data_IF_138272100235
#
_entry.id   IF_138272100235
#
_cell.length_a   1.000
_cell.length_b   1.000
_cell.length_c   1.000
_cell.angle_alpha   90.00
_cell.angle_beta   90.00
_cell.angle_gamma   90.00
#
_symmetry.space_group_name_H-M   'P 1'
#
loop_
_entity.id
_entity.type
_entity.pdbx_description
1 polymer ?
#
# COMPACT_ATOMS: atom_id res chain seq x y z
N UNK A 1 1.40 28.22 -9.49
CA UNK A 1 0.20 27.41 -8.73
C UNK A 1 1.54 26.10 -8.95
N UNK A 2 1.15 25.47 -7.78
CA UNK A 2 2.25 23.94 -7.17
C UNK A 2 1.76 22.59 -8.24
N UNK A 3 2.24 22.46 -9.13
CA UNK A 3 2.05 21.43 -9.68
C UNK A 3 3.09 20.46 -9.68
N UNK A 4 4.15 21.02 -9.13
CA UNK A 4 5.42 19.84 -9.47
C UNK A 4 5.56 19.66 -7.86
N UNK A 5 6.39 18.22 -7.98
CA UNK A 5 6.87 17.40 -6.67
C UNK A 5 7.63 17.14 -6.53
N UNK A 6 8.67 17.57 -7.69
CA UNK A 6 9.79 17.35 -7.82
C UNK A 6 10.50 18.05 -8.33
N UNK A 7 11.93 18.42 -8.87
CA UNK A 7 12.98 18.30 -9.23
C UNK A 7 13.06 18.07 -10.66
N UNK A 8 13.96 18.38 -11.78
CA UNK A 8 13.74 17.96 -13.20
C UNK A 8 14.49 16.43 -13.22
N UNK A 9 14.05 15.46 -14.11
CA UNK A 9 14.50 13.80 -13.92
C UNK A 9 15.46 14.10 -15.16
N UNK A 10 16.84 13.25 -14.92
CA UNK A 10 17.73 12.84 -15.35
C UNK A 10 17.49 13.36 -17.27
N UNK A 11 18.23 12.76 -17.66
CA UNK A 11 17.39 12.91 -19.65
C UNK A 11 17.35 11.84 -20.21
N UNK A 12 17.61 10.51 -19.17
CA UNK A 12 17.99 8.97 -19.79
C UNK A 12 17.13 8.27 -18.42
N UNK A 13 16.11 9.19 -17.57
CA UNK A 13 15.12 8.40 -17.01
C UNK A 13 14.09 7.92 -17.65
N UNK A 14 13.86 6.45 -17.16
CA UNK A 14 12.66 5.76 -17.78
C UNK A 14 11.69 6.39 -17.28
N UNK A 15 10.19 6.32 -18.61
CA UNK A 15 9.25 6.90 -18.71
C UNK A 15 8.55 5.97 -18.45
N UNK A 16 7.33 6.29 -17.65
CA UNK A 16 6.17 5.47 -17.59
C UNK A 16 4.95 6.20 -17.91
N UNK A 17 3.91 6.10 -18.64
CA UNK A 17 3.21 6.54 -19.19
C UNK A 17 1.62 6.07 -18.51
N UNK A 18 1.37 7.37 -17.59
CA UNK A 18 0.12 6.27 -16.39
C UNK A 18 -0.89 7.66 -17.19
N UNK A 19 -1.14 7.85 -18.54
CA UNK A 19 -2.55 8.89 -19.11
C UNK A 19 -3.67 8.30 -18.54
N UNK A 20 -4.48 9.15 -18.48
CA UNK A 20 -5.99 8.91 -17.85
C UNK A 20 -6.13 7.93 -16.00
N UNK A 21 -4.85 7.92 -15.68
CA UNK A 21 -5.17 7.17 -14.26
C UNK A 21 -4.68 8.18 -13.45
N UNK A 22 -4.70 7.96 -12.18
CA UNK A 22 -4.86 8.70 -11.00
C UNK A 22 -3.29 8.33 -10.29
N UNK A 23 -2.29 9.36 -10.03
CA UNK A 23 -1.22 9.25 -8.93
C UNK A 23 -1.35 9.83 -8.04
N UNK A 24 -1.05 8.60 -6.63
CA UNK A 24 -1.78 9.39 -5.72
C UNK A 24 -0.54 8.85 -4.57
N UNK A 25 -0.19 9.77 -3.36
CA UNK A 25 0.81 8.28 -2.10
C UNK A 25 -0.05 6.99 -2.37
N UNK A 26 1.02 6.09 -1.71
CA UNK A 26 0.54 4.94 -0.88
C UNK A 26 -0.54 5.35 0.28
N UNK A 27 -1.38 4.74 0.42
CA UNK A 27 -2.53 4.65 1.23
C UNK A 27 -1.66 4.27 2.87
N UNK A 28 -2.20 4.72 3.98
CA UNK A 28 -1.69 4.37 5.12
C UNK A 28 -2.63 4.03 5.90
N UNK A 29 -3.12 2.68 6.30
CA UNK A 29 -3.85 2.06 6.45
C UNK A 29 -3.52 1.86 7.99
N UNK A 30 -3.88 2.89 9.13
CA UNK A 30 -3.72 2.51 10.76
C UNK A 30 -4.52 1.80 11.82
N UNK A 31 -5.63 0.83 10.87
CA UNK A 31 -6.27 -0.09 11.62
C UNK A 31 -7.24 -0.59 10.81
N UNK A 32 -6.79 -1.84 10.48
CA UNK A 32 -7.32 -3.41 10.02
C UNK A 32 -6.94 -4.59 10.94
N UNK A 33 -7.82 -5.65 10.87
CA UNK A 33 -7.79 -6.95 11.73
C UNK A 33 -7.06 -8.03 10.59
N UNK A 34 -6.75 -7.23 9.40
CA UNK A 34 -6.78 -8.91 8.37
C UNK A 34 -7.22 -8.49 6.99
N UNK A 35 -7.07 -9.47 5.91
CA UNK A 35 -7.28 -9.08 4.37
C UNK A 35 -7.48 -10.37 3.50
N UNK A 36 -8.33 -10.24 3.03
CA UNK A 36 -7.95 -11.42 1.79
C UNK A 36 -8.27 -12.58 2.53
N UNK A 37 -9.01 -12.58 3.53
CA UNK A 37 -9.69 -14.24 4.43
C UNK A 37 -8.59 -14.46 5.21
N UNK A 38 -7.55 -13.73 6.04
CA UNK A 38 -6.48 -14.26 6.38
C UNK A 38 -6.71 -13.04 7.73
N UNK A 39 -6.39 -13.35 9.16
CA UNK A 39 -6.39 -12.44 10.23
C UNK A 39 -5.02 -12.13 10.17
N UNK A 40 -4.56 -10.92 10.96
CA UNK A 40 -3.40 -10.74 11.63
C UNK A 40 -3.99 -11.85 13.10
N UNK A 41 -4.40 -12.12 13.81
CA UNK A 41 -4.08 -12.32 14.97
C UNK A 41 -4.49 -14.24 14.66
N UNK A 42 -4.40 -14.97 13.31
CA UNK A 42 -4.29 -16.15 13.73
C UNK A 42 -2.94 -17.18 14.11
N UNK A 43 -1.92 -15.92 14.35
CA UNK A 43 -0.67 -16.64 14.65
C UNK A 43 0.54 -17.05 13.37
N UNK A 44 0.21 -16.95 12.36
CA UNK A 44 0.77 -17.49 11.17
C UNK A 44 1.17 -16.38 10.86
N UNK A 45 2.68 -16.65 9.96
CA UNK A 45 3.43 -15.70 9.26
C UNK A 45 2.09 -15.81 7.57
N UNK A 46 2.14 -16.91 7.56
CA UNK A 46 1.81 -16.73 6.06
C UNK A 46 0.37 -16.39 5.51
N UNK A 47 -0.81 -16.50 7.01
CA UNK A 47 -1.76 -15.67 7.09
C UNK A 47 -1.73 -13.85 7.23
N UNK A 48 -0.34 -13.12 8.03
CA UNK A 48 -0.04 -12.05 8.08
C UNK A 48 0.32 -11.30 6.38
N UNK A 49 1.03 -12.07 5.87
CA UNK A 49 2.07 -12.01 4.47
C UNK A 49 0.71 -12.18 3.62
N UNK A 50 -0.14 -12.89 3.48
CA UNK A 50 -1.40 -12.51 2.71
C UNK A 50 -2.57 -11.53 3.11
N UNK A 51 -2.89 -11.20 4.10
CA UNK A 51 -2.82 -10.07 4.82
C UNK A 51 -2.72 -8.16 3.84
N UNK A 52 -1.26 -8.38 4.06
CA UNK A 52 -0.79 -7.36 3.56
C UNK A 52 -0.39 -7.38 2.15
N UNK A 53 -0.79 -8.81 1.34
CA UNK A 53 -0.41 -8.74 -0.01
C UNK A 53 -2.23 -7.99 -0.70
N UNK A 54 -2.79 -8.73 0.21
CA UNK A 54 -4.31 -8.35 -0.21
C UNK A 54 -3.96 -6.58 -0.25
N UNK A 55 -3.74 -6.31 0.68
CA UNK A 55 -3.58 -4.27 1.47
C UNK A 55 -3.19 -3.73 -0.17
N UNK A 56 -1.76 -4.42 -0.27
CA UNK A 56 -1.10 -4.03 -0.99
C UNK A 56 -1.61 -4.09 -2.73
N UNK A 57 -2.57 -4.95 -2.84
CA UNK A 57 -2.75 -4.78 -4.54
C UNK A 57 -4.16 -3.62 -4.54
N UNK A 58 -4.43 -3.02 -3.19
CA UNK A 58 -5.75 -2.31 -3.46
C UNK A 58 -5.08 -0.36 -3.20
N UNK A 59 -3.83 -0.96 -2.95
CA UNK A 59 -3.19 0.44 -3.06
C UNK A 59 -2.23 0.98 -1.82
N UNK A 60 -2.55 0.10 -0.33
CA UNK A 60 -2.02 0.42 1.17
C UNK A 60 -0.62 0.21 0.80
N UNK A 61 0.40 1.26 1.07
CA UNK A 61 1.96 0.69 1.27
C UNK A 61 2.06 0.61 2.50
N UNK A 62 1.32 1.16 3.66
CA UNK A 62 1.95 1.20 4.83
C UNK A 62 0.99 0.71 5.51
N UNK A 63 1.14 -0.10 6.56
CA UNK A 63 -0.08 -0.99 7.50
C UNK A 63 0.19 -0.85 8.70
N UNK A 64 -0.50 -0.14 9.74
CA UNK A 64 -0.49 -0.48 11.38
C UNK A 64 -1.62 -1.85 11.54
N UNK A 65 -1.14 -2.98 11.94
CA UNK A 65 -1.75 -4.35 12.28
C UNK A 65 -2.41 -3.85 13.59
N UNK A 66 -3.76 -3.64 13.56
CA UNK A 66 -4.61 -4.17 14.90
C UNK A 66 -5.08 -5.36 15.05
N UNK A 67 -4.33 -5.64 16.51
CA UNK A 67 -4.60 -6.81 17.25
C UNK A 67 -6.11 -7.02 18.63
N UNK A 68 -6.71 -7.54 18.38
CA UNK A 68 -7.70 -7.86 19.18
C UNK A 68 -7.71 -8.87 20.42
N UNK A 69 -7.96 -8.55 21.36
CA UNK A 69 -7.75 -10.01 22.35
C UNK A 69 -9.36 -10.82 22.27
N UNK A 70 -9.31 -12.12 22.34
CA UNK A 70 -10.39 -13.20 22.87
C UNK A 70 -10.12 -13.97 23.74
#
# INVERSE_FOLDING_TARGET
ESTRISGSAPEDARIVDLTGHWVVPGFVDMHNHGGGGASFTSGTVDEVLHGIRTHREHGTTTLVASTVTG
#
